data_IF_652668690241
#
_entry.id   IF_652668690241
#
_cell.length_a   1.000
_cell.length_b   1.000
_cell.length_c   1.000
_cell.angle_alpha   90.00
_cell.angle_beta   90.00
_cell.angle_gamma   90.00
#
_symmetry.space_group_name_H-M   'P 1'
#
loop_
_entity.id
_entity.type
_entity.pdbx_description
1 polymer ?
#
# COMPACT_ATOMS: atom_id res chain seq x y z
N UNK A 1 17.77 30.35 -12.75
CA UNK A 1 18.45 29.18 -13.44
C UNK A 1 18.34 29.38 -15.10
N UNK A 2 19.42 28.49 -15.41
CA UNK A 2 19.45 28.99 -17.56
C UNK A 2 18.63 27.89 -18.21
N UNK A 3 18.14 28.38 -19.35
CA UNK A 3 17.32 27.64 -20.11
C UNK A 3 18.59 26.75 -21.09
N UNK A 4 17.95 25.95 -21.94
CA UNK A 4 18.75 25.52 -23.05
C UNK A 4 19.35 26.19 -23.80
N UNK A 5 19.31 27.25 -23.96
CA UNK A 5 20.06 28.17 -24.91
C UNK A 5 21.44 29.10 -24.19
N UNK A 6 21.26 28.44 -22.72
CA UNK A 6 22.77 28.81 -21.92
C UNK A 6 23.69 28.28 -22.49
N UNK A 7 24.25 27.15 -23.15
CA UNK A 7 25.45 27.10 -23.73
C UNK A 7 25.95 27.66 -24.80
N UNK A 8 24.67 28.24 -25.56
CA UNK A 8 25.69 28.96 -26.84
C UNK A 8 25.56 30.57 -26.42
N UNK A 9 24.51 31.07 -25.73
CA UNK A 9 24.96 32.02 -24.86
C UNK A 9 26.27 31.89 -23.79
N UNK A 10 26.86 30.90 -23.38
CA UNK A 10 27.85 31.32 -22.74
C UNK A 10 29.10 31.42 -23.79
N UNK A 11 28.76 30.37 -24.99
CA UNK A 11 29.52 31.09 -25.80
C UNK A 11 29.95 32.62 -26.98
N UNK A 12 29.08 32.79 -26.60
CA UNK A 12 28.48 34.14 -27.21
C UNK A 12 29.31 35.39 -25.91
N UNK A 13 28.90 34.58 -24.81
CA UNK A 13 30.10 36.39 -23.50
C UNK A 13 31.35 35.47 -24.02
N UNK A 14 31.64 34.17 -24.10
CA UNK A 14 33.14 34.55 -23.81
C UNK A 14 33.80 35.11 -25.53
N UNK A 15 33.04 34.49 -26.17
CA UNK A 15 33.37 35.65 -27.53
C UNK A 15 33.49 36.93 -27.46
N UNK A 16 32.69 37.64 -26.73
CA UNK A 16 32.40 38.95 -26.17
C UNK A 16 33.65 39.80 -25.76
N UNK A 17 34.31 39.04 -24.46
CA UNK A 17 35.12 39.55 -23.60
C UNK A 17 36.04 39.50 -24.27
N UNK A 18 36.21 38.55 -24.79
CA UNK A 18 37.90 38.15 -26.18
C UNK A 18 37.76 39.67 -27.17
N UNK A 19 36.49 39.96 -27.75
CA UNK A 19 36.51 40.87 -28.34
C UNK A 19 36.92 42.15 -28.15
N UNK A 20 36.23 42.31 -26.49
CA UNK A 20 36.30 43.35 -26.06
C UNK A 20 37.80 43.91 -25.59
N UNK A 21 38.54 42.26 -25.36
CA UNK A 21 40.02 42.38 -24.81
C UNK A 21 40.72 42.96 -25.59
N UNK A 22 40.63 43.20 -26.95
CA UNK A 22 40.99 42.84 -28.49
C UNK A 22 41.06 44.65 -28.80
N UNK A 23 39.45 45.11 -28.52
CA UNK A 23 39.66 46.71 -28.39
C UNK A 23 39.94 47.50 -27.13
N UNK A 24 40.23 47.14 -26.13
CA UNK A 24 40.66 48.20 -24.73
C UNK A 24 43.01 47.98 -25.44
N UNK A 25 43.08 47.19 -26.03
CA UNK A 25 44.37 47.47 -26.48
C UNK A 25 44.64 47.77 -27.84
N UNK A 26 43.53 48.29 -28.62
CA UNK A 26 43.40 48.21 -30.31
C UNK A 26 44.24 47.30 -31.05
N UNK A 27 44.19 45.85 -30.60
CA UNK A 27 45.29 45.05 -31.67
C UNK A 27 45.10 44.96 -33.24
N UNK A 28 43.78 45.65 -33.59
CA UNK A 28 43.88 45.63 -34.84
C UNK A 28 45.00 46.74 -35.55
N UNK A 29 44.88 47.94 -34.77
CA UNK A 29 46.02 49.17 -35.22
C UNK A 29 47.03 48.45 -34.64
N UNK A 30 47.86 47.47 -33.64
CA UNK A 30 48.90 47.12 -33.27
C UNK A 30 49.62 46.12 -34.18
N UNK A 31 48.52 45.08 -34.83
CA UNK A 31 49.07 44.21 -36.46
C UNK A 31 48.45 44.93 -37.82
N UNK A 32 48.26 46.25 -37.30
CA UNK A 32 48.22 46.68 -39.11
C UNK A 32 47.18 46.60 -39.65
N UNK A 33 45.91 45.73 -39.15
CA UNK A 33 44.42 45.15 -39.90
C UNK A 33 43.64 45.85 -39.99
N UNK A 34 42.88 45.87 -40.19
CA UNK A 34 41.34 46.32 -40.60
C UNK A 34 40.68 45.84 -39.30
N UNK A 35 40.36 44.80 -39.38
CA UNK A 35 39.56 44.00 -38.16
C UNK A 35 39.35 42.61 -37.71
N UNK A 36 39.80 42.01 -36.59
CA UNK A 36 39.89 40.85 -35.70
C UNK A 36 38.47 40.79 -35.00
N UNK A 37 38.74 39.13 -36.28
CA UNK A 37 37.12 38.77 -35.51
C UNK A 37 37.78 37.31 -34.50
N UNK A 38 36.62 37.77 -33.42
CA UNK A 38 36.26 36.37 -32.69
C UNK A 38 35.17 35.63 -33.15
N UNK A 39 35.14 34.31 -33.69
CA UNK A 39 33.98 33.61 -34.14
C UNK A 39 34.05 32.30 -33.11
N UNK A 40 32.57 31.52 -33.25
CA UNK A 40 32.58 30.38 -32.64
C UNK A 40 31.80 29.47 -33.91
N UNK A 41 32.42 29.45 -34.69
CA UNK A 41 32.09 28.58 -35.47
C UNK A 41 33.02 27.02 -35.38
N UNK A 42 32.37 25.65 -36.26
CA UNK A 42 33.38 24.54 -36.59
C UNK A 42 34.61 25.22 -37.22
N UNK A 43 35.48 24.60 -36.88
CA UNK A 43 37.46 24.65 -37.07
C UNK A 43 37.20 24.69 -38.93
N UNK A 44 36.80 23.36 -39.33
CA UNK A 44 36.38 23.46 -40.56
C UNK A 44 35.77 24.00 -41.94
N UNK A 45 34.94 24.83 -41.36
CA UNK A 45 34.10 25.91 -41.67
C UNK A 45 35.35 27.49 -42.00
N UNK A 46 36.52 27.13 -41.63
CA UNK A 46 36.97 28.16 -41.88
C UNK A 46 38.00 28.24 -42.82
N UNK A 47 38.38 28.47 -43.90
CA UNK A 47 38.63 28.74 -45.02
C UNK A 47 40.41 28.30 -44.54
N UNK A 48 41.40 27.21 -45.31
CA UNK A 48 42.92 27.14 -44.75
C UNK A 48 43.25 28.78 -45.50
N UNK A 49 43.35 28.62 -46.40
CA UNK A 49 43.47 29.93 -47.30
C UNK A 49 43.19 31.58 -46.60
N UNK A 50 42.38 31.34 -45.77
CA UNK A 50 41.71 32.74 -45.63
C UNK A 50 43.00 33.65 -45.09
N UNK A 51 42.64 34.96 -45.55
CA UNK A 51 43.31 36.26 -45.90
C UNK A 51 42.66 37.16 -44.31
N UNK A 52 42.42 36.76 -43.56
CA UNK A 52 41.77 37.22 -41.88
C UNK A 52 41.98 36.64 -41.11
N UNK A 53 43.07 37.72 -40.71
CA UNK A 53 42.93 37.40 -39.18
C UNK A 53 41.73 37.36 -38.41
N UNK A 54 41.66 35.80 -37.80
CA UNK A 54 40.78 36.00 -36.54
C UNK A 54 41.18 34.55 -35.65
N UNK A 55 40.42 34.37 -34.27
CA UNK A 55 40.43 33.85 -33.15
C UNK A 55 39.24 33.20 -33.50
N UNK A 56 39.04 31.58 -33.62
CA UNK A 56 38.22 30.72 -33.37
C UNK A 56 37.90 30.30 -32.23
N UNK A 57 36.43 30.09 -31.05
CA UNK A 57 36.29 29.65 -30.30
C UNK A 57 35.31 28.39 -30.65
N UNK A 58 35.59 27.45 -30.18
CA UNK A 58 35.02 26.17 -30.40
C UNK A 58 34.61 25.38 -29.52
N UNK A 59 33.58 25.16 -28.85
CA UNK A 59 33.16 23.93 -27.89
C UNK A 59 33.38 22.66 -28.05
N UNK A 60 34.47 21.71 -27.97
CA UNK A 60 35.12 20.67 -28.28
C UNK A 60 34.34 19.31 -27.64
N UNK A 61 34.24 19.51 -26.06
CA UNK A 61 33.61 18.69 -24.78
C UNK A 61 32.36 19.26 -24.09
N UNK A 62 30.87 18.42 -23.80
CA UNK A 62 30.63 18.81 -22.61
C UNK A 62 30.71 18.02 -21.56
N UNK A 63 30.84 17.63 -20.33
CA UNK A 63 30.91 16.74 -19.49
C UNK A 63 29.81 17.43 -18.32
N UNK A 64 29.44 16.47 -17.67
CA UNK A 64 28.79 16.68 -16.58
C UNK A 64 29.30 16.98 -15.28
N UNK A 65 29.08 17.92 -15.29
CA UNK A 65 30.03 18.42 -13.44
C UNK A 65 29.98 17.68 -11.96
N UNK A 66 30.98 16.85 -11.65
CA UNK A 66 30.55 15.94 -10.76
C UNK A 66 30.26 16.30 -9.42
N UNK A 67 29.98 17.85 -9.09
CA UNK A 67 29.44 18.39 -7.53
C UNK A 67 28.54 18.46 -8.27
N UNK A 68 27.37 18.92 -9.34
CA UNK A 68 26.02 19.05 -8.99
C UNK A 68 25.23 18.63 -9.73
N UNK A 69 26.12 17.14 -10.37
CA UNK A 69 24.89 16.19 -11.05
C UNK A 69 24.18 15.40 -10.28
N UNK A 70 24.51 15.01 -8.83
CA UNK A 70 23.82 14.45 -7.53
C UNK A 70 23.05 14.94 -7.02
N UNK A 71 22.86 16.54 -7.09
CA UNK A 71 22.14 17.38 -5.99
C UNK A 71 20.56 17.21 -6.11
N UNK A 72 19.92 16.65 -7.43
CA UNK A 72 18.39 16.09 -7.47
C UNK A 72 18.11 15.17 -8.11
N UNK A 73 17.56 14.30 -8.38
CA UNK A 73 17.05 13.38 -8.98
C UNK A 73 15.76 13.65 -10.06
N UNK A 74 15.65 13.15 -11.44
CA UNK A 74 14.71 13.18 -12.05
C UNK A 74 13.37 12.54 -11.67
N UNK A 75 12.51 12.93 -10.24
CA UNK A 75 11.67 11.93 -9.81
C UNK A 75 10.56 12.50 -10.37
N UNK A 76 9.39 11.38 -9.86
CA UNK A 76 8.06 10.53 -10.44
C UNK A 76 7.57 10.45 -9.94
N UNK A 77 6.38 10.77 -9.19
CA UNK A 77 5.12 9.64 -8.55
C UNK A 77 4.55 8.77 -9.20
N UNK A 78 4.14 7.82 -8.35
CA UNK A 78 3.57 6.57 -9.41
C UNK A 78 2.45 6.48 -10.37
N UNK A 79 1.69 7.71 -10.42
CA UNK A 79 1.34 7.94 -11.90
C UNK A 79 1.86 8.16 -13.23
N UNK A 80 3.56 8.53 -12.72
CA UNK A 80 4.44 8.93 -13.71
C UNK A 80 4.25 10.46 -13.74
N UNK A 81 3.93 11.43 -13.30
CA UNK A 81 3.67 12.59 -13.21
C UNK A 81 4.99 13.17 -12.76
N UNK A 82 5.80 14.40 -13.36
CA UNK A 82 7.01 14.95 -12.79
C UNK A 82 6.80 15.33 -11.20
N UNK A 83 7.75 15.28 -10.27
CA UNK A 83 7.38 16.01 -8.58
C UNK A 83 9.20 16.91 -8.89
N UNK A 84 10.06 16.76 -9.35
CA UNK A 84 11.18 17.77 -9.00
C UNK A 84 11.57 17.49 -11.07
N UNK A 85 12.11 19.08 -10.44
CA UNK A 85 12.81 19.28 -12.00
C UNK A 85 14.12 19.72 -12.14
N UNK A 86 15.42 18.80 -11.83
CA UNK A 86 16.62 18.81 -11.86
C UNK A 86 17.46 19.37 -12.78
N UNK A 87 18.36 20.18 -12.24
CA UNK A 87 19.49 21.22 -13.41
C UNK A 87 20.47 20.10 -13.76
N UNK A 88 20.59 20.01 -15.28
CA UNK A 88 21.62 19.63 -15.75
C UNK A 88 22.66 20.56 -15.31
N UNK A 89 23.80 20.34 -15.04
CA UNK A 89 25.31 20.95 -14.65
C UNK A 89 26.37 20.10 -15.78
N UNK A 90 26.43 21.50 -16.44
CA UNK A 90 27.70 20.96 -17.55
C UNK A 90 28.59 21.81 -17.02
N UNK A 91 29.88 21.31 -17.71
CA UNK A 91 30.99 21.87 -17.54
C UNK A 91 31.92 22.07 -19.02
N UNK A 92 31.76 22.75 -19.89
CA UNK A 92 32.16 23.23 -21.12
C UNK A 92 33.31 23.50 -21.14
N UNK A 93 34.01 23.05 -22.17
CA UNK A 93 35.22 22.95 -22.90
C UNK A 93 35.93 23.25 -24.22
N UNK A 94 36.25 24.68 -24.12
CA UNK A 94 36.36 25.41 -25.13
C UNK A 94 37.78 25.09 -25.37
N UNK A 95 38.50 25.43 -27.05
CA UNK A 95 39.72 25.36 -27.28
C UNK A 95 39.51 26.99 -28.20
N UNK A 96 40.32 27.60 -28.12
CA UNK A 96 40.77 29.01 -28.86
C UNK A 96 41.81 28.00 -30.03
N UNK A 97 41.67 28.94 -31.11
CA UNK A 97 42.44 28.50 -32.35
C UNK A 97 42.64 29.54 -33.21
N UNK A 98 44.14 30.27 -33.24
CA UNK A 98 44.44 31.33 -33.70
C UNK A 98 45.00 31.23 -34.85
N UNK A 99 44.09 32.14 -36.26
CA UNK A 99 44.44 32.09 -37.23
C UNK A 99 44.78 33.11 -38.16
N UNK A 100 46.26 33.89 -38.11
CA UNK A 100 47.17 34.65 -38.65
C UNK A 100 47.27 35.00 -39.94
N UNK A 101 47.38 35.44 -40.29
CA UNK A 101 47.36 35.58 -42.09
C UNK A 101 49.37 36.54 -42.15
N UNK A 102 49.73 36.83 -41.02
CA UNK A 102 51.23 37.18 -41.07
C UNK A 102 51.98 36.90 -39.86
N UNK A 103 53.29 36.39 -40.09
CA UNK A 103 54.15 36.74 -38.84
C UNK A 103 53.80 37.46 -36.92
N UNK A 104 53.93 36.43 -36.32
CA UNK A 104 53.62 36.40 -34.93
C UNK A 104 52.04 36.73 -34.78
N UNK A 105 51.20 36.92 -35.98
CA UNK A 105 49.65 37.63 -35.53
C UNK A 105 49.20 36.36 -34.94
N UNK A 106 49.05 35.32 -34.80
CA UNK A 106 48.70 34.07 -34.06
C UNK A 106 48.72 34.21 -32.99
N UNK A 107 50.32 34.02 -32.31
CA UNK A 107 50.67 34.28 -31.56
C UNK A 107 50.30 35.71 -30.74
N UNK A 108 50.44 36.79 -31.08
CA UNK A 108 49.61 37.83 -30.35
C UNK A 108 48.28 37.65 -30.45
N UNK A 109 47.37 37.53 -31.09
CA UNK A 109 45.60 36.74 -30.89
C UNK A 109 46.12 36.00 -29.38
N UNK A 110 46.59 35.06 -29.85
CA UNK A 110 46.50 34.28 -28.56
C UNK A 110 47.05 34.75 -27.57
N UNK A 111 47.97 35.33 -27.13
CA UNK A 111 48.34 35.81 -25.98
C UNK A 111 47.43 36.93 -25.41
N UNK A 112 46.68 37.67 -26.20
CA UNK A 112 45.94 38.57 -25.62
C UNK A 112 44.67 38.19 -24.92
N UNK A 113 44.21 37.29 -26.06
CA UNK A 113 42.79 36.11 -25.86
C UNK A 113 43.32 35.38 -24.10
N UNK A 114 44.45 35.10 -24.06
CA UNK A 114 44.44 33.97 -22.86
C UNK A 114 44.72 34.99 -21.62
N UNK A 115 45.54 36.42 -21.86
CA UNK A 115 45.77 37.29 -20.99
C UNK A 115 43.96 37.88 -20.44
N UNK A 116 43.02 37.91 -21.60
CA UNK A 116 41.94 38.71 -20.93
C UNK A 116 40.75 37.37 -20.21
N UNK A 117 40.92 36.48 -20.87
CA UNK A 117 40.65 35.40 -20.01
C UNK A 117 40.82 35.16 -18.52
N UNK A 118 42.21 35.32 -18.05
CA UNK A 118 43.54 35.07 -16.89
C UNK A 118 42.53 36.04 -16.47
N UNK A 119 42.66 37.50 -16.58
CA UNK A 119 42.04 38.34 -16.10
C UNK A 119 40.38 38.64 -15.69
N UNK A 120 39.91 37.43 -16.29
CA UNK A 120 38.27 37.87 -16.09
C UNK A 120 37.98 36.38 -15.97
N UNK A 121 38.64 35.52 -14.61
CA UNK A 121 38.34 34.02 -14.44
C UNK A 121 36.96 33.95 -13.59
N UNK A 122 36.11 34.77 -13.53
CA UNK A 122 34.95 34.88 -12.94
C UNK A 122 33.97 36.00 -13.95
N UNK A 123 32.73 35.62 -14.09
CA UNK A 123 31.77 35.84 -15.22
C UNK A 123 30.72 36.53 -14.56
N UNK A 124 31.30 37.87 -13.95
CA UNK A 124 30.07 38.64 -13.51
C UNK A 124 28.42 38.76 -14.26
N UNK A 125 27.70 38.81 -12.87
CA UNK A 125 26.64 38.80 -13.58
C UNK A 125 25.65 39.87 -14.36
N UNK A 126 26.67 41.26 -14.19
CA UNK A 126 26.70 42.20 -15.20
C UNK A 126 27.64 42.26 -16.28
N UNK A 127 28.25 41.47 -16.01
CA UNK A 127 29.57 41.54 -17.41
C UNK A 127 28.38 40.38 -18.72
N UNK A 128 27.87 39.47 -18.09
CA UNK A 128 26.92 38.78 -18.82
C UNK A 128 25.78 39.58 -19.36
N UNK A 129 25.37 40.44 -18.60
CA UNK A 129 24.28 41.19 -19.14
C UNK A 129 24.70 41.87 -20.31
N UNK A 130 25.65 42.63 -20.16
CA UNK A 130 26.52 43.71 -21.25
C UNK A 130 27.02 42.72 -22.26
N UNK A 131 27.50 41.99 -22.09
CA UNK A 131 27.64 41.03 -23.34
C UNK A 131 26.87 40.18 -24.29
N UNK A 132 25.93 39.97 -23.32
CA UNK A 132 24.60 39.69 -24.16
C UNK A 132 23.32 40.71 -24.84
N UNK A 133 23.84 41.87 -24.12
CA UNK A 133 22.34 43.24 -24.45
C UNK A 133 22.77 43.46 -26.29
N UNK A 134 21.65 43.30 -27.24
CA UNK A 134 21.50 43.53 -28.38
C UNK A 134 22.47 45.01 -28.81
N UNK A 135 23.23 44.91 -29.59
CA UNK A 135 23.94 46.38 -30.09
C UNK A 135 24.72 45.87 -32.01
N UNK A 136 24.32 46.86 -32.64
CA UNK A 136 24.62 46.86 -34.03
C UNK A 136 26.18 46.24 -34.29
N UNK A 137 27.02 47.01 -33.31
CA UNK A 137 28.13 45.91 -33.26
C UNK A 137 28.48 44.56 -32.98
N UNK A 138 27.18 44.03 -32.40
CA UNK A 138 27.40 42.38 -31.96
C UNK A 138 26.12 41.60 -33.05
N UNK A 139 26.27 41.77 -34.44
CA UNK A 139 25.26 41.39 -35.05
C UNK A 139 25.27 39.88 -35.61
N UNK A 140 25.96 39.22 -34.62
CA UNK A 140 26.32 38.03 -34.63
C UNK A 140 26.10 37.60 -33.67
N UNK A 141 25.38 38.09 -32.87
CA UNK A 141 24.95 37.19 -31.39
C UNK A 141 23.58 37.23 -31.49
N UNK A 142 22.90 36.56 -31.37
CA UNK A 142 21.17 36.46 -31.64
C UNK A 142 20.27 36.70 -30.47
N UNK A 143 19.44 38.11 -30.69
CA UNK A 143 18.66 38.80 -29.59
C UNK A 143 18.25 37.84 -28.09
N UNK A 144 18.09 36.53 -28.61
CA UNK A 144 16.96 35.32 -27.87
C UNK A 144 18.13 35.09 -26.99
N UNK A 145 19.27 35.24 -27.09
CA UNK A 145 20.17 34.64 -26.45
C UNK A 145 20.15 35.33 -24.71
N UNK A 146 19.70 36.42 -24.66
CA UNK A 146 19.72 37.15 -23.58
C UNK A 146 17.88 36.90 -22.50
N UNK A 147 17.32 35.64 -23.19
CA UNK A 147 16.18 34.42 -22.60
C UNK A 147 17.30 33.62 -22.15
N UNK A 148 18.47 33.27 -22.15
CA UNK A 148 19.25 32.51 -21.23
C UNK A 148 19.43 32.10 -19.98
N UNK A 149 18.85 33.64 -19.46
CA UNK A 149 18.88 33.09 -18.03
C UNK A 149 20.12 33.35 -17.12
N UNK A 150 21.10 33.29 -18.39
CA UNK A 150 22.83 33.16 -17.91
C UNK A 150 23.02 33.48 -16.54
N UNK A 151 23.05 35.03 -16.08
CA UNK A 151 23.09 35.75 -14.94
C UNK A 151 22.15 35.51 -14.08
N UNK A 152 21.35 34.86 -13.94
CA UNK A 152 19.69 34.02 -13.27
C UNK A 152 20.58 33.20 -12.98
N UNK A 153 21.27 31.92 -13.24
CA UNK A 153 21.74 31.17 -12.52
C UNK A 153 22.30 31.72 -11.04
N UNK A 154 21.99 30.38 -10.15
CA UNK A 154 22.75 30.34 -8.40
C UNK A 154 23.97 30.25 -8.90
N UNK A 155 24.86 29.73 -9.41
CA UNK A 155 26.51 29.39 -9.65
C UNK A 155 26.80 30.89 -10.48
N UNK A 156 27.94 31.14 -10.45
CA UNK A 156 28.55 32.15 -11.81
C UNK A 156 29.12 31.25 -12.51
N UNK A 157 29.56 31.25 -13.95
CA UNK A 157 30.18 30.82 -14.41
C UNK A 157 31.61 31.35 -14.29
N UNK A 158 33.01 29.71 -14.42
CA UNK A 158 34.64 30.53 -13.76
C UNK A 158 34.58 29.91 -15.20
N UNK A 159 35.92 30.40 -15.36
CA UNK A 159 36.53 30.42 -16.56
C UNK A 159 38.01 29.76 -15.93
N UNK A 160 38.11 28.69 -16.04
CA UNK A 160 39.64 27.57 -15.71
C UNK A 160 40.43 27.59 -17.16
N UNK A 161 41.64 27.80 -17.42
CA UNK A 161 42.71 27.13 -18.25
C UNK A 161 42.87 25.68 -17.91
N UNK A 162 42.71 25.20 -18.82
CA UNK A 162 42.89 23.62 -19.16
C UNK A 162 44.52 23.67 -19.70
N UNK A 163 45.62 22.75 -18.95
CA UNK A 163 46.69 22.39 -20.01
C UNK A 163 46.16 21.14 -20.44
N UNK A 164 46.58 21.28 -21.99
CA UNK A 164 46.37 19.79 -22.67
C UNK A 164 47.60 19.20 -22.69
N UNK A 165 48.14 17.86 -23.03
CA UNK A 165 49.41 17.74 -23.11
C UNK A 165 49.21 17.59 -24.59
N UNK A 166 50.20 17.47 -25.68
CA UNK A 166 50.67 17.72 -27.13
C UNK A 166 50.13 16.39 -27.84
N UNK A 167 50.27 15.14 -26.93
CA UNK A 167 49.15 13.56 -27.89
C UNK A 167 47.57 14.40 -27.36
N UNK A 168 46.86 14.91 -26.46
CA UNK A 168 45.72 15.23 -26.72
C UNK A 168 45.32 16.25 -27.55
N UNK A 169 46.00 17.19 -27.71
CA UNK A 169 46.06 18.64 -28.73
C UNK A 169 46.20 17.84 -30.22
N UNK A 170 47.22 17.01 -30.39
CA UNK A 170 47.62 16.81 -31.77
C UNK A 170 46.18 15.90 -32.56
N UNK A 171 45.57 14.88 -31.08
CA UNK A 171 44.46 13.96 -31.47
C UNK A 171 42.88 14.98 -31.76
N UNK A 172 42.68 16.36 -31.10
CA UNK A 172 41.89 16.79 -31.55
C UNK A 172 41.82 17.24 -32.97
N UNK A 173 42.80 17.71 -33.10
CA UNK A 173 43.11 18.82 -34.38
C UNK A 173 42.82 17.60 -35.38
N UNK A 174 43.64 16.67 -35.64
CA UNK A 174 43.57 15.23 -36.06
C UNK A 174 41.89 14.67 -36.46
N UNK A 175 41.42 14.67 -34.99
CA UNK A 175 39.93 14.59 -35.76
C UNK A 175 38.66 15.23 -35.99
N UNK A 176 39.15 16.70 -35.67
CA UNK A 176 39.02 18.01 -36.48
C UNK A 176 39.47 18.02 -38.25
N UNK A 177 39.86 16.82 -38.52
CA UNK A 177 40.90 17.03 -39.97
C UNK A 177 41.33 18.19 -40.80
N UNK A 178 41.67 19.15 -39.39
CA UNK A 178 42.11 20.58 -39.97
C UNK A 178 43.87 20.49 -39.50
N UNK A 179 44.56 21.85 -40.32
CA UNK A 179 46.00 21.77 -39.48
C UNK A 179 46.01 22.18 -38.64
N UNK A 180 47.11 21.70 -37.48
CA UNK A 180 46.80 21.83 -36.41
C UNK A 180 47.35 24.08 -36.74
N UNK A 181 47.14 24.62 -35.21
CA UNK A 181 47.50 25.75 -34.81
C UNK A 181 47.51 26.54 -33.67
N UNK A 182 47.95 27.35 -32.91
CA UNK A 182 48.39 27.58 -31.47
C UNK A 182 47.02 27.85 -31.26
N UNK A 183 47.36 27.33 -30.12
CA UNK A 183 45.64 26.86 -29.28
C UNK A 183 46.06 26.73 -27.95
N UNK A 184 44.67 27.46 -27.21
CA UNK A 184 44.68 27.33 -25.77
C UNK A 184 42.86 26.60 -25.53
N UNK A 185 43.12 25.86 -24.27
CA UNK A 185 41.72 25.12 -23.81
C UNK A 185 41.52 25.67 -22.37
N UNK A 186 40.25 26.12 -22.43
CA UNK A 186 39.76 26.52 -20.98
C UNK A 186 38.00 25.78 -20.97
N UNK A 187 37.87 25.45 -19.56
CA UNK A 187 36.73 24.81 -18.91
C UNK A 187 35.59 25.77 -18.37
N UNK A 188 34.58 26.14 -19.02
CA UNK A 188 33.56 27.00 -18.12
C UNK A 188 33.05 26.12 -17.09
N UNK A 189 33.06 26.16 -16.37
CA UNK A 189 31.89 25.69 -14.84
C UNK A 189 31.60 26.52 -14.26
N UNK A 190 30.22 26.64 -13.51
CA UNK A 190 29.30 25.72 -13.92
C UNK A 190 28.14 25.91 -14.97
N UNK A 191 27.61 25.37 -15.91
CA UNK A 191 26.33 26.02 -16.73
C UNK A 191 25.06 24.79 -16.09
N UNK A 192 24.50 25.51 -15.46
CA UNK A 192 22.80 25.13 -14.59
C UNK A 192 21.64 25.19 -15.44
N UNK A 193 21.50 24.32 -16.37
CA UNK A 193 20.54 24.53 -17.31
C UNK A 193 18.71 23.46 -16.64
N UNK A 194 17.96 24.37 -16.40
CA UNK A 194 17.00 23.80 -15.84
C UNK A 194 15.12 23.55 -16.75
N UNK A 195 14.63 23.04 -16.73
CA UNK A 195 13.26 22.96 -17.53
C UNK A 195 12.73 24.15 -16.52
N UNK A 196 11.70 25.08 -17.02
CA UNK A 196 10.81 25.44 -17.01
C UNK A 196 8.67 25.09 -16.65
N UNK A 197 9.23 23.44 -17.10
CA UNK A 197 7.80 22.86 -16.88
C UNK A 197 6.80 22.43 -15.44
N UNK A 198 6.07 23.14 -15.27
CA UNK A 198 5.29 22.40 -14.04
C UNK A 198 5.70 20.77 -13.01
N UNK A 199 5.71 21.16 -12.47
CA UNK A 199 6.57 19.77 -11.05
C UNK A 199 5.21 19.94 -10.29
N UNK A 200 4.98 18.75 -10.14
CA UNK A 200 3.33 18.39 -9.05
C UNK A 200 4.25 18.58 -7.58
N UNK A 201 3.60 20.20 -6.72
CA UNK A 201 3.65 19.90 -5.09
C UNK A 201 2.81 19.15 -4.49
N UNK A 202 3.09 17.99 -3.12
CA UNK A 202 2.05 17.52 -2.85
C UNK A 202 1.71 18.65 -2.04
N UNK A 203 0.35 18.07 -1.22
CA UNK A 203 -0.69 18.90 -0.78
C UNK A 203 0.83 19.10 0.93
N UNK A 204 0.49 20.04 2.16
CA UNK A 204 1.13 19.54 3.27
C UNK A 204 0.26 18.66 4.15
N UNK A 205 1.00 18.48 4.48
CA UNK A 205 0.60 16.93 5.92
C UNK A 205 0.31 17.39 6.65
N UNK A 206 -1.09 17.52 7.18
CA UNK A 206 -1.90 18.73 8.16
C UNK A 206 -1.86 17.61 9.45
N UNK A 207 -2.01 16.55 9.58
CA UNK A 207 -1.65 15.98 10.70
C UNK A 207 -0.89 14.64 10.84
N UNK A 208 0.11 13.79 11.82
CA UNK A 208 0.74 13.21 11.88
C UNK A 208 -0.14 12.17 13.35
N UNK A 209 -0.72 10.90 12.83
CA UNK A 209 -1.48 10.08 13.66
C UNK A 209 -0.02 9.20 14.08
N UNK A 210 0.37 8.92 15.23
CA UNK A 210 0.92 7.86 15.75
C UNK A 210 0.27 7.30 16.71
N UNK A 211 -0.16 5.46 16.43
CA UNK A 211 -0.02 4.68 17.28
C UNK A 211 0.68 3.60 18.02
N UNK A 212 0.46 3.87 19.21
CA UNK A 212 1.50 2.44 19.75
C UNK A 212 0.70 1.89 20.93
N UNK A 213 0.50 0.77 19.99
CA UNK A 213 -0.37 -0.31 21.08
C UNK A 213 0.63 -1.45 21.29
N UNK A 214 -0.03 -2.39 22.25
CA UNK A 214 1.13 -3.59 23.03
C UNK A 214 -0.14 -4.67 22.06
N UNK A 215 1.03 -5.64 21.70
CA UNK A 215 0.68 -6.94 21.10
C UNK A 215 0.28 -7.48 22.60
N UNK A 216 -1.09 -7.57 22.82
CA UNK A 216 -1.79 -8.26 23.85
C UNK A 216 -3.17 -9.21 23.84
N UNK A 217 -2.82 -10.37 22.55
CA UNK A 217 -3.84 -11.30 21.91
C UNK A 217 -4.35 -11.81 23.35
N UNK A 218 -5.77 -11.83 23.22
CA UNK A 218 -6.79 -12.45 23.76
C UNK A 218 -6.55 -13.83 24.19
N UNK A 219 -6.98 -15.33 24.90
CA UNK A 219 -6.71 -16.51 24.99
C UNK A 219 -8.25 -17.23 25.60
N UNK A 220 -8.61 -17.69 25.48
CA UNK A 220 -9.49 -18.32 25.64
C UNK A 220 -9.10 -19.86 26.29
N UNK A 221 -9.27 -20.05 27.70
CA UNK A 221 -8.92 -21.21 28.50
C UNK A 221 -10.04 -22.08 28.23
N UNK A 222 -11.29 -21.82 28.51
CA UNK A 222 -12.62 -22.16 29.21
C UNK A 222 -14.14 -21.41 28.81
N UNK A 223 -14.89 -22.53 28.18
CA UNK A 223 -16.43 -21.88 27.73
C UNK A 223 -17.24 -22.75 28.63
N UNK A 224 -18.05 -22.63 29.50
CA UNK A 224 -19.00 -22.84 30.14
C UNK A 224 -20.39 -22.21 30.57
N UNK A 225 -21.29 -22.94 30.70
CA UNK A 225 -22.93 -22.23 30.92
C UNK A 225 -22.68 -22.38 32.92
N UNK A 226 -23.51 -21.27 32.77
CA UNK A 226 -23.29 -21.01 34.35
C UNK A 226 -22.49 -21.33 35.60
N UNK A 227 -22.01 -21.94 36.67
CA UNK A 227 -21.20 -21.74 37.09
C UNK A 227 -20.34 -23.56 36.83
N UNK A 228 -21.00 -23.93 36.17
CA UNK A 228 -20.55 -25.57 35.86
C UNK A 228 -19.91 -26.20 34.46
N UNK A 229 -19.04 -27.38 34.62
CA UNK A 229 -18.81 -27.81 33.35
C UNK A 229 -19.92 -29.31 32.89
N UNK A 230 -20.72 -29.37 34.08
CA UNK A 230 -21.41 -30.51 33.90
C UNK A 230 -23.08 -29.55 33.26
N UNK A 231 -22.89 -28.59 33.13
CA UNK A 231 -24.35 -27.86 32.89
C UNK A 231 -24.52 -27.42 31.41
N UNK A 232 -25.00 -28.54 30.48
CA UNK A 232 -25.49 -28.24 29.07
C UNK A 232 -25.68 -26.72 28.98
N UNK A 233 -24.97 -26.18 28.01
CA UNK A 233 -24.88 -25.19 27.45
C UNK A 233 -26.10 -25.43 26.35
N UNK A 234 -27.68 -24.01 26.77
CA UNK A 234 -28.83 -23.98 26.02
C UNK A 234 -28.86 -22.85 25.08
N UNK A 235 -29.93 -22.80 24.32
CA UNK A 235 -29.71 -21.37 23.64
C UNK A 235 -30.31 -20.11 24.55
N UNK A 236 -30.80 -20.53 26.02
CA UNK A 236 -31.00 -18.93 26.68
C UNK A 236 -30.02 -19.20 27.90
N UNK A 237 -28.76 -19.82 27.77
CA UNK A 237 -27.76 -19.93 28.61
C UNK A 237 -26.91 -18.65 28.75
N UNK A 238 -26.21 -18.57 29.80
CA UNK A 238 -24.93 -16.79 30.01
C UNK A 238 -24.09 -17.77 30.07
N UNK A 239 -23.30 -17.83 28.80
CA UNK A 239 -21.45 -18.13 28.50
C UNK A 239 -20.87 -17.20 29.42
N UNK A 240 -20.03 -18.80 30.02
CA UNK A 240 -18.85 -17.57 31.39
C UNK A 240 -17.81 -18.40 30.43
N UNK A 241 -17.08 -16.86 29.66
CA UNK A 241 -15.64 -17.44 29.54
C UNK A 241 -14.41 -17.23 30.33
N UNK A 242 -13.37 -17.94 30.57
CA UNK A 242 -12.48 -17.76 31.62
C UNK A 242 -11.01 -17.95 30.57
N UNK A 243 -10.20 -17.54 30.77
CA UNK A 243 -9.31 -17.26 29.76
C UNK A 243 -8.02 -15.82 30.41
N UNK A 244 -7.76 -15.26 29.77
CA UNK A 244 -6.39 -14.23 29.87
C UNK A 244 -6.65 -12.78 28.63
N UNK A 245 -6.50 -11.63 29.37
CA UNK A 245 -6.72 -10.43 28.58
C UNK A 245 -7.92 -10.82 27.85
N UNK A 246 -8.87 -10.68 28.32
CA UNK A 246 -10.64 -10.93 27.58
C UNK A 246 -11.31 -9.74 27.64
N UNK A 247 -10.91 -8.67 28.19
CA UNK A 247 -11.32 -7.26 28.14
C UNK A 247 -10.63 -6.04 27.18
N UNK A 248 -11.19 -5.34 26.74
CA UNK A 248 -10.90 -4.39 25.85
C UNK A 248 -12.12 -2.92 25.85
N UNK A 249 -11.16 -1.59 25.41
CA UNK A 249 -11.76 -0.71 25.51
C UNK A 249 -12.93 -0.75 23.87
N UNK A 250 -12.73 -1.37 22.97
CA UNK A 250 -13.40 -2.06 22.27
C UNK A 250 -13.39 -4.00 21.84
N UNK A 251 -14.32 -4.49 21.82
CA UNK A 251 -14.41 -6.14 22.08
C UNK A 251 -15.81 -6.15 21.01
N UNK A 252 -15.11 -7.32 20.22
CA UNK A 252 -16.68 -8.03 19.27
C UNK A 252 -15.89 -9.32 19.61
N UNK A 253 -17.00 -10.32 20.53
CA UNK A 253 -17.44 -11.54 20.72
C UNK A 253 -17.72 -12.40 19.63
N UNK A 254 -17.18 -13.09 19.21
CA UNK A 254 -17.70 -13.97 17.49
C UNK A 254 -18.10 -15.83 17.81
N UNK A 255 -19.23 -15.52 17.95
CA UNK A 255 -20.24 -16.93 17.83
C UNK A 255 -19.91 -17.40 16.24
N UNK A 256 -19.83 -18.58 16.11
CA UNK A 256 -19.22 -18.79 14.44
C UNK A 256 -19.38 -17.80 13.54
N UNK A 257 -18.87 -16.72 14.15
CA UNK A 257 -18.27 -15.80 12.81
C UNK A 257 -19.53 -14.09 13.17
N UNK A 258 -20.76 -14.80 14.15
CA UNK A 258 -21.49 -12.99 14.47
C UNK A 258 -21.27 -12.97 15.53
N UNK A 259 -21.59 -11.65 15.96
CA UNK A 259 -20.94 -10.69 16.80
C UNK A 259 -22.00 -10.56 17.65
N UNK A 260 -21.82 -11.22 19.01
CA UNK A 260 -22.24 -11.15 20.23
C UNK A 260 -21.66 -9.90 21.48
N UNK A 261 -20.97 -8.72 20.84
CA UNK A 261 -20.52 -7.98 21.78
C UNK A 261 -21.51 -7.22 22.55
N UNK A 262 -23.15 -6.82 21.81
CA UNK A 262 -23.81 -6.62 22.51
C UNK A 262 -24.37 -7.32 23.98
N UNK A 263 -24.30 -8.81 23.91
CA UNK A 263 -24.91 -8.91 24.66
C UNK A 263 -23.82 -9.64 25.49
N UNK A 264 -23.68 -9.01 25.35
CA UNK A 264 -21.66 -9.15 26.94
C UNK A 264 -22.61 -8.28 28.12
N UNK A 265 -22.55 -8.91 29.34
CA UNK A 265 -23.13 -8.71 30.53
C UNK A 265 -21.93 -8.40 31.28
N UNK A 266 -20.90 -8.93 31.08
CA UNK A 266 -19.35 -8.82 32.48
C UNK A 266 -18.60 -9.03 31.17
N UNK A 267 -17.25 -8.12 31.22
CA UNK A 267 -16.13 -8.03 30.95
C UNK A 267 -14.81 -7.64 31.85
N UNK A 268 -14.22 -8.70 32.10
CA UNK A 268 -12.91 -8.53 33.23
C UNK A 268 -11.65 -9.17 32.67
N UNK A 269 -10.89 -8.72 32.66
CA UNK A 269 -9.30 -9.26 32.24
C UNK A 269 -9.19 -10.83 32.26
N UNK A 270 -9.76 -11.40 33.00
CA UNK A 270 -9.67 -13.05 32.83
C UNK A 270 -10.83 -13.58 32.85
N UNK A 271 -12.52 -13.17 32.88
CA UNK A 271 -13.47 -13.48 32.57
C UNK A 271 -14.53 -12.77 32.00
N UNK A 272 -15.22 -13.39 30.82
CA UNK A 272 -16.59 -12.41 30.19
C UNK A 272 -17.52 -13.26 30.45
N UNK A 273 -18.66 -12.78 30.56
CA UNK A 273 -19.94 -12.86 30.56
C UNK A 273 -20.83 -12.58 29.60
N UNK A 274 -21.50 -12.98 28.74
CA UNK A 274 -22.70 -13.17 27.49
C UNK A 274 -23.57 -14.62 27.31
N UNK A 275 -24.71 -13.63 26.95
CA UNK A 275 -25.94 -14.45 26.41
C UNK A 275 -26.01 -14.94 24.79
N UNK A 276 -26.62 -15.65 24.63
CA UNK A 276 -26.68 -16.26 23.34
C UNK A 276 -27.77 -15.69 22.46
N UNK A 277 -28.23 -14.79 23.07
CA UNK A 277 -29.71 -14.44 22.74
C UNK A 277 -29.02 -13.05 22.73
N UNK A 278 -29.90 -12.44 21.31
CA UNK A 278 -29.14 -10.78 21.25
C UNK A 278 -30.26 -9.85 22.09
N UNK A 279 -29.72 -8.57 22.73
CA UNK A 279 -30.49 -7.43 22.80
C UNK A 279 -31.25 -7.12 21.90
N UNK A 280 -31.97 -5.55 22.36
CA UNK A 280 -32.74 -4.45 20.96
C UNK A 280 -31.06 -4.01 20.21
N UNK A 281 -31.32 -3.79 18.94
CA UNK A 281 -32.34 -3.73 18.12
C UNK A 281 -33.10 -4.83 17.32
N UNK A 282 -32.41 -5.72 17.77
CA UNK A 282 -32.47 -7.09 17.16
C UNK A 282 -32.66 -8.19 18.04
N UNK A 283 -33.52 -8.11 18.47
CA UNK A 283 -34.03 -9.59 20.17
C UNK A 283 -34.08 -10.46 19.75
N UNK A 284 -33.19 -11.58 20.49
CA UNK A 284 -33.77 -13.29 20.04
C UNK A 284 -32.22 -13.72 19.88
N UNK A 285 -32.36 -15.52 19.56
CA UNK A 285 -31.35 -15.71 19.34
C UNK A 285 -31.03 -15.94 17.50
N UNK A 286 -29.76 -15.84 17.04
CA UNK A 286 -29.73 -15.33 15.68
C UNK A 286 -29.93 -16.54 14.80
N UNK A 287 -30.85 -15.98 13.84
CA UNK A 287 -31.22 -17.23 12.62
C UNK A 287 -29.56 -17.90 12.01
N UNK A 288 -28.80 -17.84 12.00
CA UNK A 288 -27.50 -18.77 11.96
C UNK A 288 -26.74 -19.36 13.57
N UNK A 289 -27.51 -19.27 14.32
CA UNK A 289 -26.87 -20.27 15.14
C UNK A 289 -27.86 -21.42 15.23
N UNK A 290 -26.56 -22.32 15.25
CA UNK A 290 -27.23 -23.87 15.33
C UNK A 290 -26.96 -24.68 16.19
N UNK A 291 -27.36 -25.70 17.07
CA UNK A 291 -27.17 -26.71 17.95
C UNK A 291 -26.29 -27.53 17.32
N UNK A 292 -25.52 -28.32 18.20
CA UNK A 292 -23.96 -28.51 17.65
C UNK A 292 -22.15 -27.66 18.07
N UNK A 293 -21.49 -28.14 17.61
CA UNK A 293 -20.35 -27.61 17.79
C UNK A 293 -20.02 -26.22 17.26
N UNK A 294 -20.36 -25.31 18.15
CA UNK A 294 -20.00 -23.75 17.72
C UNK A 294 -18.48 -23.14 18.24
N UNK A 295 -18.38 -21.99 17.41
CA UNK A 295 -16.73 -21.65 17.97
C UNK A 295 -17.15 -20.45 18.54
N UNK A 296 -16.06 -19.71 19.30
CA UNK A 296 -16.24 -18.76 19.99
C UNK A 296 -14.52 -18.35 19.53
N UNK A 297 -14.46 -16.77 19.18
CA UNK A 297 -13.45 -15.69 18.77
C UNK A 297 -13.51 -14.36 19.76
N UNK A 298 -12.68 -14.37 20.61
CA UNK A 298 -12.60 -12.48 20.86
C UNK A 298 -11.43 -12.01 20.36
N UNK A 299 -12.05 -10.64 20.01
CA UNK A 299 -11.61 -9.56 19.68
C UNK A 299 -11.40 -8.93 19.48
N UNK A 300 -9.90 -7.80 19.66
CA UNK A 300 -10.08 -6.85 19.77
C UNK A 300 -9.73 -5.89 18.64
N UNK A 301 -10.28 -4.78 18.27
CA UNK A 301 -10.37 -4.19 17.20
C UNK A 301 -9.60 -3.07 17.08
N UNK A 302 -8.44 -2.66 16.15
CA UNK A 302 -8.21 -1.40 16.48
C UNK A 302 -8.25 -0.17 15.57
N UNK A 303 -8.81 1.01 16.42
CA UNK A 303 -9.53 1.97 16.07
C UNK A 303 -8.38 2.91 15.69
N UNK A 304 -8.45 2.81 13.77
CA UNK A 304 -7.20 3.91 13.62
C UNK A 304 -7.69 5.11 12.57
N UNK A 305 -6.92 6.24 12.48
CA UNK A 305 -7.31 7.21 11.80
C UNK A 305 -8.44 8.52 12.55
N UNK A 306 -8.73 9.40 11.15
CA UNK A 306 -9.74 10.31 11.54
C UNK A 306 -10.84 10.36 10.17
N UNK A 307 -11.96 10.12 10.48
CA UNK A 307 -12.94 9.47 11.63
C UNK A 307 -12.07 8.04 12.23
N UNK A 308 -12.47 7.20 13.45
CA UNK A 308 -11.69 5.89 13.84
C UNK A 308 -12.19 5.12 12.81
N UNK A 309 -11.66 4.10 12.67
CA UNK A 309 -12.00 2.70 11.53
C UNK A 309 -11.26 1.70 12.00
N UNK A 310 -12.09 0.58 12.11
CA UNK A 310 -11.57 -0.76 12.19
C UNK A 310 -9.87 -1.01 11.60
N UNK A 311 -8.71 -0.86 11.57
CA UNK A 311 -7.82 -1.08 11.54
C UNK A 311 -6.54 -2.53 11.77
N UNK A 312 -7.43 -3.58 11.30
CA UNK A 312 -7.13 -4.78 11.95
C UNK A 312 -7.56 -5.23 13.50
N UNK A 313 -7.15 -6.45 14.37
CA UNK A 313 -7.76 -6.63 15.48
C UNK A 313 -6.69 -7.68 15.86
N UNK A 314 -6.12 -7.90 17.26
CA UNK A 314 -5.99 -9.01 17.80
C UNK A 314 -7.00 -10.25 18.34
N UNK A 315 -6.57 -11.16 17.80
CA UNK A 315 -7.47 -12.22 17.88
C UNK A 315 -7.10 -13.06 18.29
N UNK A 316 -8.20 -13.78 19.54
CA UNK A 316 -7.91 -14.75 20.43
C UNK A 316 -8.13 -16.01 19.73
N UNK A 317 -7.31 -17.53 20.50
CA UNK A 317 -7.23 -18.86 19.77
C UNK A 317 -8.72 -19.15 19.37
N UNK A 318 -9.17 -19.90 18.87
CA UNK A 318 -10.68 -20.21 18.94
C UNK A 318 -11.35 -21.26 20.04
N UNK A 319 -12.00 -21.86 20.56
CA UNK A 319 -12.54 -22.01 21.43
C UNK A 319 -13.68 -23.16 20.77
N UNK A 320 -14.39 -23.97 21.35
CA UNK A 320 -15.32 -25.13 20.83
C UNK A 320 -15.86 -25.22 22.35
N UNK A 321 -17.24 -24.78 21.91
CA UNK A 321 -18.46 -25.70 23.24
C UNK A 321 -19.40 -26.24 22.03
N UNK A 322 -20.14 -26.84 22.81
CA UNK A 322 -21.42 -27.86 22.33
C UNK A 322 -22.40 -26.75 22.58
N UNK A 323 -23.66 -26.58 21.67
CA UNK A 323 -24.61 -26.20 21.85
C UNK A 323 -25.60 -27.57 22.02
N UNK A 324 -26.44 -27.42 23.17
CA UNK A 324 -27.58 -28.43 23.05
C UNK A 324 -28.98 -27.49 22.95
N UNK A 325 -29.70 -28.05 21.38
CA UNK A 325 -30.80 -28.08 21.63
C UNK A 325 -31.97 -27.93 22.49
N UNK A 326 -33.18 -27.08 22.57
CA UNK A 326 -34.08 -26.68 23.54
C UNK A 326 -34.91 -27.23 22.76
N UNK A 327 -35.62 -28.58 23.08
CA UNK A 327 -36.49 -29.73 22.39
C UNK A 327 -38.12 -29.73 22.91
N UNK A 328 -39.04 -29.96 21.98
CA UNK A 328 -40.43 -30.37 22.66
C UNK A 328 -41.07 -31.15 21.32
N UNK A 329 -41.83 -32.31 21.66
CA UNK A 329 -41.90 -32.87 21.02
C UNK A 329 -43.56 -33.04 21.17
N UNK A 330 -43.85 -33.17 20.20
CA UNK A 330 -45.27 -33.61 19.16
C UNK A 330 -45.91 -35.13 18.88
N UNK A 331 -46.44 -36.15 19.11
CA UNK A 331 -46.96 -37.45 18.49
C UNK A 331 -48.28 -36.84 17.65
N UNK A 332 -47.93 -37.08 16.27
CA UNK A 332 -48.71 -36.61 15.31
C UNK A 332 -49.93 -37.50 14.86
N UNK A 333 -50.87 -37.35 14.41
CA UNK A 333 -52.15 -38.24 14.03
C UNK A 333 -51.75 -39.40 13.28
N UNK A 334 -52.55 -40.30 13.35
CA UNK A 334 -52.52 -41.22 12.15
C UNK A 334 -51.54 -42.74 12.64
N UNK A 335 -51.13 -42.40 14.12
CA UNK A 335 -50.43 -43.60 14.44
C UNK A 335 -50.89 -44.98 14.33
N UNK A 336 -50.08 -45.79 13.51
CA UNK A 336 -50.39 -47.51 12.95
C UNK A 336 -50.44 -48.24 14.47
N UNK A 337 -50.84 -49.30 14.55
CA UNK A 337 -49.99 -50.49 15.47
C UNK A 337 -50.64 -51.97 14.87
N UNK A 338 -49.65 -52.31 15.51
CA UNK A 338 -49.17 -53.88 14.90
C UNK A 338 -49.37 -54.87 16.19
N UNK A 339 -50.06 -56.03 16.47
CA UNK A 339 -49.81 -56.67 17.62
C UNK A 339 -48.88 -58.06 16.72
N UNK A 340 -47.83 -58.25 17.59
CA UNK A 340 -47.15 -59.55 17.21
C UNK A 340 -46.60 -60.22 18.56
N UNK A 341 -47.00 -61.48 18.81
CA UNK A 341 -46.79 -62.44 19.81
C UNK A 341 -47.29 -61.82 21.29
N UNK A 342 -48.86 -61.00 21.04
CA UNK A 342 -49.16 -60.18 22.56
C UNK A 342 -48.66 -58.78 22.76
N UNK A 343 -47.08 -58.08 21.98
CA UNK A 343 -46.68 -57.05 22.05
C UNK A 343 -47.23 -56.38 21.24
N UNK A 344 -47.57 -54.80 21.34
CA UNK A 344 -48.43 -54.12 20.25
C UNK A 344 -47.10 -53.03 20.19
N UNK A 345 -46.52 -52.86 18.66
CA UNK A 345 -45.99 -51.95 18.46
C UNK A 345 -46.61 -50.66 17.41
N UNK A 346 -46.05 -49.89 17.86
CA UNK A 346 -46.65 -48.61 16.86
C UNK A 346 -45.77 -47.84 15.66
N UNK A 347 -46.32 -47.20 14.92
CA UNK A 347 -45.21 -46.41 13.77
C UNK A 347 -46.19 -45.36 13.92
N UNK A 348 -45.22 -44.00 13.03
CA UNK A 348 -46.13 -43.18 13.11
C UNK A 348 -44.87 -41.71 12.74
N UNK A 349 -45.35 -40.41 13.00
CA UNK A 349 -44.38 -39.24 13.50
C UNK A 349 -45.02 -38.87 14.48
N UNK A 350 -42.90 -38.57 14.74
CA UNK A 350 -43.24 -37.32 15.78
C UNK A 350 -42.71 -36.07 15.56
N UNK A 351 -43.70 -35.11 15.40
CA UNK A 351 -42.46 -33.30 15.21
C UNK A 351 -41.54 -33.22 16.54
N UNK A 352 -40.90 -32.82 16.08
CA UNK A 352 -39.85 -32.52 17.24
C UNK A 352 -39.27 -30.40 16.79
N UNK A 353 -39.89 -29.78 17.52
CA UNK A 353 -39.73 -28.10 17.53
C UNK A 353 -38.30 -28.16 18.37
N UNK A 354 -36.67 -27.36 17.72
CA UNK A 354 -36.47 -26.76 18.48
C UNK A 354 -35.79 -25.55 18.41
N UNK A 355 -35.15 -25.70 19.60
CA UNK A 355 -34.27 -23.89 19.14
C UNK A 355 -33.13 -24.35 19.97
N UNK A 356 -31.54 -23.46 18.76
CA UNK A 356 -32.03 -22.75 17.66
C UNK A 356 -32.52 -23.71 16.26
N UNK A 357 -32.95 -22.99 15.52
CA UNK A 357 -33.32 -24.02 14.38
C UNK A 357 -32.62 -24.57 13.68
N UNK A 358 -33.14 -25.91 13.41
CA UNK A 358 -32.34 -26.65 12.74
C UNK A 358 -32.43 -26.95 10.85
N UNK A 359 -31.01 -26.82 10.95
CA UNK A 359 -29.98 -26.71 9.71
C UNK A 359 -30.84 -28.01 8.23
N UNK A 360 -30.81 -27.76 7.58
CA UNK A 360 -31.00 -28.92 6.40
C UNK A 360 -29.64 -30.02 5.83
N UNK A 361 -28.39 -29.70 6.60
CA UNK A 361 -27.36 -30.66 6.30
C UNK A 361 -26.98 -30.73 7.68
N UNK A 362 -27.60 -30.62 8.93
CA UNK A 362 -27.18 -31.42 10.21
C UNK A 362 -27.97 -32.86 10.52
N UNK A 363 -27.14 -33.65 11.09
CA UNK A 363 -27.50 -35.32 11.41
C UNK A 363 -28.56 -34.29 12.70
N UNK A 364 -29.48 -34.80 12.47
CA UNK A 364 -30.71 -35.35 13.31
C UNK A 364 -31.30 -36.54 13.83
N UNK A 365 -31.38 -37.46 15.35
CA UNK A 365 -32.00 -38.13 15.50
C UNK A 365 -33.05 -38.22 16.74
N UNK A 366 -34.10 -38.94 16.68
CA UNK A 366 -34.75 -38.66 17.61
C UNK A 366 -34.52 -39.88 19.04
N UNK A 367 -34.05 -39.75 19.78
CA UNK A 367 -33.73 -40.92 20.75
C UNK A 367 -34.97 -40.76 22.03
N UNK A 368 -35.78 -42.01 21.95
CA UNK A 368 -36.59 -42.84 22.62
C UNK A 368 -36.02 -43.69 24.22
N UNK A 369 -36.39 -43.38 25.20
CA UNK A 369 -36.25 -44.08 26.15
C UNK A 369 -37.27 -44.43 27.36
N UNK A 370 -37.38 -45.72 27.46
CA UNK A 370 -38.63 -46.19 28.03
C UNK A 370 -38.76 -45.57 29.28
N UNK A 371 -39.80 -45.04 30.10
CA UNK A 371 -39.70 -44.43 31.37
C UNK A 371 -40.91 -45.53 32.16
N UNK A 372 -40.75 -45.82 32.98
CA UNK A 372 -41.95 -47.01 33.68
C UNK A 372 -41.96 -48.38 33.37
N UNK A 373 -41.10 -48.73 32.76
CA UNK A 373 -41.37 -50.31 32.21
C UNK A 373 -42.42 -50.93 33.24
N UNK A 374 -43.27 -52.14 32.26
CA UNK A 374 -43.90 -52.72 32.99
C UNK A 374 -42.98 -53.86 34.13
N UNK A 375 -43.20 -54.22 34.95
CA UNK A 375 -42.16 -55.02 36.21
C UNK A 375 -41.84 -56.50 35.61
N UNK A 376 -40.70 -56.75 35.91
CA UNK A 376 -39.72 -57.85 35.31
C UNK A 376 -39.33 -57.48 33.35
N UNK A 377 -39.80 -56.46 33.09
CA UNK A 377 -39.39 -56.05 31.87
C UNK A 377 -37.57 -54.95 31.86
N UNK A 378 -36.87 -55.30 30.58
CA UNK A 378 -35.58 -54.67 30.47
C UNK A 378 -36.21 -53.06 30.17
N UNK A 379 -36.44 -52.00 30.38
CA UNK A 379 -36.34 -50.48 29.39
C UNK A 379 -36.14 -50.86 28.04
N UNK A 380 -36.89 -50.37 27.47
CA UNK A 380 -36.50 -50.30 25.99
C UNK A 380 -35.78 -48.96 25.14
N UNK A 381 -35.16 -48.96 23.99
CA UNK A 381 -34.11 -47.79 23.26
C UNK A 381 -34.57 -48.05 22.47
N UNK A 382 -34.80 -46.80 21.67
CA UNK A 382 -35.19 -46.33 20.07
C UNK A 382 -34.04 -45.59 19.82
N UNK A 383 -33.68 -45.39 18.27
CA UNK A 383 -33.25 -44.06 17.69
C UNK A 383 -33.76 -44.23 16.03
N UNK A 384 -33.96 -42.92 15.71
CA UNK A 384 -34.66 -42.43 14.29
C UNK A 384 -34.20 -41.52 14.04
N UNK A 385 -33.44 -41.97 12.74
CA UNK A 385 -33.04 -40.68 12.24
C UNK A 385 -33.92 -40.00 11.30
N UNK A 386 -33.72 -38.63 11.35
CA UNK A 386 -34.71 -37.69 10.46
C UNK A 386 -34.62 -38.13 8.85
N UNK A 387 -35.48 -37.75 8.28
CA UNK A 387 -35.18 -37.79 6.84
C UNK A 387 -34.41 -37.15 6.10
N UNK A 388 -33.92 -37.53 5.03
CA UNK A 388 -32.52 -36.60 4.05
C UNK A 388 -33.41 -35.32 4.07
N UNK A 389 -31.94 -34.34 4.31
CA UNK A 389 -32.55 -32.80 4.26
C UNK A 389 -33.16 -32.39 5.17
N UNK A 390 -33.47 -33.22 6.65
CA UNK A 390 -34.54 -33.30 7.88
C UNK A 390 -35.92 -32.30 7.48
N UNK A 391 -36.19 -32.85 6.25
CA UNK A 391 -37.52 -32.74 5.58
C UNK A 391 -37.77 -31.14 4.90
N UNK A 392 -36.36 -30.37 5.27
CA UNK A 392 -36.26 -29.47 4.86
C UNK A 392 -36.28 -28.96 3.29
N UNK A 393 -37.50 -28.36 2.51
CA UNK A 393 -37.27 -27.99 0.98
C UNK A 393 -36.75 -26.67 0.50
N UNK A 394 -35.92 -26.44 -0.20
CA UNK A 394 -35.68 -25.06 -1.07
C UNK A 394 -36.88 -24.12 -1.38
N UNK A 395 -36.62 -22.72 -1.27
CA UNK A 395 -35.18 -22.23 -0.95
C UNK A 395 -34.82 -22.07 0.65
N UNK A 396 -35.38 -22.77 1.61
CA UNK A 396 -35.43 -22.77 3.30
C UNK A 396 -34.26 -23.63 3.49
N UNK A 397 -33.66 -23.33 3.96
CA UNK A 397 -32.30 -23.73 4.64
C UNK A 397 -32.06 -24.28 6.15
N UNK A 398 -33.22 -23.95 6.87
CA UNK A 398 -33.59 -24.12 8.36
C UNK A 398 -34.99 -24.13 8.49
N UNK A 399 -35.12 -25.28 9.63
CA UNK A 399 -36.83 -24.85 10.29
C UNK A 399 -36.77 -25.29 11.50
N UNK A 400 -38.02 -24.64 12.24
CA UNK A 400 -38.10 -24.76 13.61
C UNK A 400 -38.52 -25.74 14.19
N UNK A 401 -38.88 -26.87 13.35
CA UNK A 401 -39.53 -28.27 14.03
C UNK A 401 -39.24 -29.18 12.50
N UNK A 402 -38.95 -30.46 12.84
CA UNK A 402 -38.44 -31.66 12.00
C UNK A 402 -39.78 -32.45 12.21
N UNK A 403 -40.06 -33.57 11.00
CA UNK A 403 -40.98 -34.49 11.34
C UNK A 403 -39.94 -35.95 11.32
N UNK A 404 -39.87 -36.79 11.99
CA UNK A 404 -39.38 -38.19 12.28
C UNK A 404 -39.85 -39.12 12.43
N UNK A 405 -40.20 -40.01 11.38
CA UNK A 405 -40.95 -41.06 11.27
C UNK A 405 -39.98 -42.10 12.54
N UNK A 406 -41.21 -43.60 13.26
CA UNK A 406 -40.55 -44.09 14.49
C UNK A 406 -41.11 -44.97 13.69
N UNK A 407 -40.77 -46.22 14.00
CA UNK A 407 -41.61 -47.56 13.36
C UNK A 407 -41.01 -48.61 14.31
N UNK A 408 -41.87 -49.63 14.49
CA UNK A 408 -41.74 -50.53 15.70
C UNK A 408 -41.52 -50.67 16.74
N UNK A 409 -42.23 -49.35 17.58
CA UNK A 409 -41.76 -48.98 18.80
C UNK A 409 -42.90 -49.71 19.91
N UNK A 410 -42.19 -49.94 20.57
CA UNK A 410 -43.52 -50.91 21.96
C UNK A 410 -44.28 -49.89 22.42
N UNK A 411 -45.62 -50.37 22.64
CA UNK A 411 -46.49 -49.17 23.35
C UNK A 411 -46.18 -48.89 24.57
N UNK A 412 -45.96 -47.40 24.83
CA UNK A 412 -45.74 -47.37 26.51
C UNK A 412 -45.06 -45.94 26.53
N UNK A 413 -44.51 -45.23 27.66
CA UNK A 413 -44.39 -44.05 27.76
C UNK A 413 -42.98 -43.61 27.80
N UNK A 414 -41.98 -43.15 26.73
CA UNK A 414 -40.64 -42.44 26.73
C UNK A 414 -40.50 -41.41 26.68
N UNK A 415 -38.99 -40.91 27.38
CA UNK A 415 -38.26 -40.10 27.71
C UNK A 415 -37.82 -39.86 26.13
N UNK A 416 -37.95 -38.84 25.40
CA UNK A 416 -37.85 -37.98 24.14
C UNK A 416 -36.80 -37.17 24.13
N UNK A 417 -35.45 -37.50 23.23
CA UNK A 417 -34.66 -36.54 22.69
C UNK A 417 -34.34 -36.19 21.72
N UNK A 418 -33.84 -34.77 21.25
CA UNK A 418 -33.42 -34.65 20.00
C UNK A 418 -32.13 -34.56 19.57
N UNK A 419 -31.12 -35.67 19.42
CA UNK A 419 -30.06 -34.90 18.74
C UNK A 419 -29.84 -34.40 17.48
N UNK A 420 -28.94 -33.17 17.78
CA UNK A 420 -28.57 -32.12 16.45
C UNK A 420 -26.82 -32.04 16.38
N UNK A 421 -26.58 -32.92 15.70
CA UNK A 421 -25.26 -32.94 15.25
C UNK A 421 -24.37 -33.39 16.36
N UNK A 422 -23.98 -32.99 17.43
CA UNK A 422 -22.60 -33.05 18.75
C UNK A 422 -23.63 -32.70 20.06
N UNK A 423 -24.85 -31.92 19.76
CA UNK A 423 -25.72 -31.67 20.42
C UNK A 423 -26.93 -32.45 21.12
N UNK A 424 -26.96 -32.90 22.11
CA UNK A 424 -28.48 -33.69 22.54
C UNK A 424 -29.43 -32.77 23.62
N UNK A 425 -30.46 -32.63 23.29
CA UNK A 425 -31.96 -31.94 23.89
C UNK A 425 -31.58 -32.69 25.59
N UNK A 426 -31.37 -31.71 26.45
CA UNK A 426 -31.35 -32.31 27.83
C UNK A 426 -32.77 -32.67 28.17
N UNK A 427 -32.67 -34.07 29.63
CA UNK A 427 -34.07 -34.28 30.08
C UNK A 427 -34.18 -33.44 31.57
N UNK A 428 -35.11 -33.37 31.54
CA UNK A 428 -35.62 -32.64 33.13
C UNK A 428 -35.87 -33.55 34.30
N UNK A 429 -35.32 -33.61 35.06
CA UNK A 429 -35.29 -34.27 36.56
C UNK A 429 -36.83 -34.21 37.37
N UNK A 430 -37.37 -34.91 38.17
CA UNK A 430 -38.46 -35.21 38.58
C UNK A 430 -37.94 -34.60 40.08
N UNK A 431 -38.96 -34.82 40.96
CA UNK A 431 -38.70 -34.43 42.57
C UNK A 431 -38.13 -35.56 43.04
N UNK A 432 -38.11 -36.76 42.80
CA UNK A 432 -37.81 -38.27 43.07
C UNK A 432 -36.02 -37.72 42.55
N UNK A 433 -35.46 -37.18 41.55
CA UNK A 433 -34.36 -36.84 40.99
C UNK A 433 -33.87 -38.27 40.13
N UNK A 434 -35.12 -38.65 39.36
CA UNK A 434 -35.01 -39.93 38.60
C UNK A 434 -35.71 -38.46 37.11
N UNK A 435 -34.91 -38.99 36.11
CA UNK A 435 -35.23 -38.38 34.71
C UNK A 435 -37.07 -38.27 34.44
N UNK A 436 -37.93 -37.19 34.13
CA UNK A 436 -39.37 -36.97 34.51
C UNK A 436 -39.98 -36.37 32.51
N UNK A 437 -38.88 -35.87 31.97
CA UNK A 437 -39.14 -35.58 30.79
C UNK A 437 -38.27 -35.04 29.92
N UNK A 438 -38.38 -34.80 28.70
CA UNK A 438 -40.01 -34.66 27.99
C UNK A 438 -39.95 -35.69 27.68
N UNK A 439 -41.56 -35.72 27.84
CA UNK A 439 -41.77 -37.05 27.88
C UNK A 439 -43.36 -37.64 25.99
N UNK A 440 -43.02 -38.85 25.45
CA UNK A 440 -44.21 -38.94 24.25
C UNK A 440 -44.63 -40.58 24.99
N UNK A 441 -45.81 -40.34 24.48
CA UNK A 441 -46.39 -41.92 24.29
C UNK A 441 -46.73 -41.87 22.96
N UNK A 442 -46.12 -42.40 22.04
CA UNK A 442 -45.61 -43.09 20.94
C UNK A 442 -47.12 -43.62 20.13
#
# INVERSE_FOLDING_TARGET
>A
MSTALGMAATAAVLQQIIQNGFGAIKLDDLLGVHTINVTCIAPERIAADSEVDQLNLFLYNQMRNPGWFNQDLPSRDARGDRISNPALALDLHFLLGAYGVADFHAEAMLGVAMQTLHDTPGLGRDAIRAALKPDASKANIPNTFQLAGLADQIEQLRIVALNLTDDELSRIWAALQTPARPSAAYVVSVLLTQTPRSSRTPLPVRTRNLYVVPLNAPRIDQVMAGDSLSEPILPDSVLNVSGTQLDATTLSVLVNGDDYASAVTQADRDHLSFGLSLPAPTPGIPSTLRAGVCTLQIVHPMLMGTPPQVQGGQESNLAAFVLNPAASFVVQAGVTSNVVEGVTYRSGVITASAVPRIGNRQRVRLLLNQINPPAGHAPKAYSFNASAGNGIVAPADSAASVNIEFQQVVQGSYLARLQVDAGTSPLTLGPDGQFAGPVVTP
#
